data_IF_195927018752
#
_entry.id   IF_195927018752
#
_cell.length_a   1.000
_cell.length_b   1.000
_cell.length_c   1.000
_cell.angle_alpha   90.00
_cell.angle_beta   90.00
_cell.angle_gamma   90.00
#
_symmetry.space_group_name_H-M   'P 1'
#
loop_
_entity.id
_entity.type
_entity.pdbx_description
1 polymer ?
#
# COMPACT_ATOMS: atom_id res chain seq x y z
N UNK A 1 -6.63 18.03 -1.24
CA UNK A 1 -5.77 17.57 -0.44
C UNK A 1 -6.77 16.46 0.01
N UNK A 2 -5.89 15.10 0.14
CA UNK A 2 -6.45 13.58 0.82
C UNK A 2 -7.33 13.47 1.82
N UNK A 3 -8.03 13.26 2.37
CA UNK A 3 -8.99 13.36 3.52
C UNK A 3 -8.13 12.02 4.01
N UNK A 4 -7.65 11.22 4.65
CA UNK A 4 -7.48 10.05 4.91
C UNK A 4 -8.01 9.82 5.83
N UNK A 5 -9.11 8.56 5.75
CA UNK A 5 -9.97 8.29 7.53
C UNK A 5 -9.44 7.97 7.97
N UNK A 6 -9.52 8.15 9.41
CA UNK A 6 -8.93 7.67 10.52
C UNK A 6 -9.19 6.82 11.46
N UNK A 7 -8.69 6.09 12.18
CA UNK A 7 -8.72 5.07 13.28
C UNK A 7 -9.32 5.88 14.38
N UNK A 8 -10.06 4.66 15.13
CA UNK A 8 -10.43 4.86 16.43
C UNK A 8 -9.92 6.22 17.26
N UNK A 9 -8.26 5.39 17.31
CA UNK A 9 -7.34 6.25 17.86
C UNK A 9 -6.55 6.97 17.18
N UNK A 10 -7.28 7.81 16.53
CA UNK A 10 -6.95 9.25 15.28
C UNK A 10 -5.37 8.65 14.69
N UNK A 11 -5.31 7.46 14.18
CA UNK A 11 -4.18 6.76 13.31
C UNK A 11 -4.93 6.92 12.20
N UNK A 12 -4.04 7.11 11.10
CA UNK A 12 -4.54 7.65 9.50
C UNK A 12 -4.29 6.41 9.13
N UNK A 13 -5.95 5.83 8.33
CA UNK A 13 -6.03 4.57 7.63
C UNK A 13 -4.43 4.30 6.87
N UNK A 14 -3.90 3.21 6.04
CA UNK A 14 -2.89 3.16 5.24
C UNK A 14 -4.04 3.29 4.00
N UNK A 15 -3.29 3.89 2.48
CA UNK A 15 -4.19 4.26 1.38
C UNK A 15 -3.54 3.40 0.77
N UNK A 16 -4.16 2.49 -0.38
CA UNK A 16 -3.25 1.68 -0.92
C UNK A 16 -3.75 1.86 -2.87
N UNK A 17 -3.00 1.82 -3.56
CA UNK A 17 -3.45 1.89 -4.96
C UNK A 17 -4.13 1.23 -5.80
N UNK A 18 -4.93 0.36 -5.90
CA UNK A 18 -5.58 -0.80 -6.40
C UNK A 18 -6.17 -0.71 -8.00
N UNK A 19 -5.15 -1.62 -8.56
CA UNK A 19 -5.79 -1.88 -10.18
C UNK A 19 -6.53 -2.87 -10.27
N UNK A 20 -7.92 -2.74 -10.58
CA UNK A 20 -9.12 -3.85 -10.86
C UNK A 20 -8.69 -4.43 -11.96
N UNK A 21 -9.41 -5.88 -11.71
CA UNK A 21 -9.08 -6.57 -13.18
C UNK A 21 -10.90 -5.82 -13.84
N UNK A 22 -10.46 -5.49 -15.62
CA UNK A 22 -11.23 -4.83 -16.12
C UNK A 22 -11.50 -3.47 -16.12
N UNK A 23 -10.71 -3.31 -15.12
CA UNK A 23 -10.38 -1.83 -15.18
C UNK A 23 -9.06 -1.15 -15.50
N UNK A 24 -9.23 0.09 -16.21
CA UNK A 24 -7.75 0.77 -16.40
C UNK A 24 -7.18 1.29 -15.91
N UNK A 25 -8.10 2.42 -14.70
CA UNK A 25 -7.79 3.21 -14.12
C UNK A 25 -7.97 2.46 -12.62
N UNK A 26 -6.87 2.12 -11.87
CA UNK A 26 -6.61 2.24 -10.19
C UNK A 26 -6.89 3.25 -9.37
N UNK A 27 -7.73 2.82 -8.81
CA UNK A 27 -8.27 3.49 -7.40
C UNK A 27 -7.84 3.58 -5.93
N UNK A 28 -7.49 4.66 -5.50
CA UNK A 28 -7.33 4.97 -4.14
C UNK A 28 -7.84 4.53 -3.07
N UNK A 29 -7.70 3.17 -2.29
CA UNK A 29 -8.62 2.87 -1.33
C UNK A 29 -8.33 2.78 0.16
N UNK A 30 -8.91 3.58 1.08
CA UNK A 30 -8.46 2.68 2.48
C UNK A 30 -8.32 1.57 3.04
N UNK A 31 -7.32 1.03 4.06
CA UNK A 31 -6.84 -0.28 4.45
C UNK A 31 -8.46 -0.64 4.92
N UNK A 32 -9.01 -0.11 5.40
CA UNK A 32 -10.68 -0.76 6.00
C UNK A 32 -11.59 -1.38 5.14
N UNK A 33 -11.50 -0.59 3.78
CA UNK A 33 -12.12 -0.66 2.85
C UNK A 33 -12.16 -1.86 1.88
N UNK A 34 -10.76 -2.71 1.67
CA UNK A 34 -10.02 -3.23 0.80
C UNK A 34 -10.85 -4.78 1.98
N UNK A 35 -10.97 -5.58 0.85
CA UNK A 35 -11.43 -6.55 1.22
C UNK A 35 -10.41 -8.25 0.67
N UNK A 36 -9.11 -7.63 0.38
CA UNK A 36 -8.01 -8.51 0.23
C UNK A 36 -7.32 -8.80 1.01
N UNK A 37 -7.66 -9.03 2.20
CA UNK A 37 -6.19 -9.25 3.15
C UNK A 37 -5.29 -10.20 3.14
N UNK A 38 -5.35 -11.14 2.20
CA UNK A 38 -4.32 -12.17 1.97
C UNK A 38 -3.30 -11.48 1.03
N UNK A 39 -3.73 -10.80 -0.49
CA UNK A 39 -2.98 -10.01 -0.91
C UNK A 39 -2.09 -8.86 -0.15
N UNK A 40 -3.29 -8.38 0.30
CA UNK A 40 -2.56 -7.40 1.23
C UNK A 40 -1.30 -7.43 2.16
N UNK A 41 -1.54 -8.77 2.79
CA UNK A 41 -0.64 -9.42 3.84
C UNK A 41 0.73 -9.19 2.82
N UNK A 42 0.71 -10.42 2.12
CA UNK A 42 1.85 -10.36 0.72
C UNK A 42 2.65 -9.35 0.28
N UNK A 43 1.64 -8.50 -0.04
CA UNK A 43 2.03 -6.95 -0.39
C UNK A 43 3.10 -6.58 0.45
N UNK A 44 2.22 -6.16 1.86
CA UNK A 44 3.22 -5.37 3.16
C UNK A 44 4.51 -6.27 3.33
N UNK A 45 4.58 -7.86 3.24
CA UNK A 45 5.56 -8.71 3.51
C UNK A 45 6.73 -9.05 2.53
N UNK A 46 6.64 -8.72 0.91
CA UNK A 46 7.61 -8.28 0.03
C UNK A 46 7.69 -6.83 0.48
N UNK A 47 7.14 -5.93 0.81
CA UNK A 47 7.94 -4.48 0.92
C UNK A 47 8.73 -4.52 2.02
N UNK A 48 8.19 -5.15 3.79
CA UNK A 48 9.42 -5.39 4.17
C UNK A 48 10.65 -6.26 3.96
N UNK A 49 10.37 -7.27 3.24
CA UNK A 49 11.11 -8.20 2.57
C UNK A 49 12.17 -7.34 1.66
N UNK A 50 11.71 -6.65 0.87
CA UNK A 50 12.48 -5.46 -0.04
C UNK A 50 13.48 -4.58 0.49
N UNK A 51 12.72 -4.19 1.91
CA UNK A 51 13.42 -2.94 2.64
C UNK A 51 14.86 -3.29 3.27
N UNK A 52 14.35 -4.74 3.97
CA UNK A 52 15.60 -5.45 4.53
C UNK A 52 17.17 -5.85 3.24
N UNK A 53 16.16 -5.87 2.04
CA UNK A 53 17.54 -6.21 1.08
C UNK A 53 18.01 -5.23 -0.03
N UNK A 54 17.10 -4.16 0.14
CA UNK A 54 17.04 -2.54 -0.20
C UNK A 54 18.17 -1.69 0.44
N UNK A 55 17.93 -1.90 1.63
CA UNK A 55 19.39 -0.97 1.99
C UNK A 55 20.36 -1.84 1.69
N UNK A 56 20.85 -2.41 1.05
CA UNK A 56 22.20 -2.02 0.10
C UNK A 56 22.00 -1.98 -1.66
N UNK A 57 21.27 -1.50 -1.83
CA UNK A 57 21.29 -0.54 -3.28
C UNK A 57 20.33 0.54 -3.17
N UNK A 58 21.19 1.86 -2.63
CA UNK A 58 20.87 3.34 -2.59
C UNK A 58 21.75 3.30 -3.94
N UNK A 59 21.17 4.44 -4.63
CA UNK A 59 21.75 4.63 -5.90
C UNK A 59 22.12 3.73 -6.70
N UNK A 60 21.33 4.04 -8.20
CA UNK A 60 21.32 4.47 -9.58
C UNK A 60 20.39 4.92 -10.22
N UNK A 61 19.77 6.33 -10.11
CA UNK A 61 19.08 6.78 -11.26
C UNK A 61 20.08 7.47 -12.42
N UNK A 62 19.56 7.27 -13.39
CA UNK A 62 19.97 7.93 -14.54
C UNK A 62 20.48 9.42 -14.79
#
# INVERSE_FOLDING_TARGET
>A
MRTGKRTRYGRIYREFLVHWRGYEDPTWIDEADLNCGALLYEFLRDRANRNRFGVMQSHEEP
#
